data_IF_534440741158
#
_entry.id   IF_534440741158
#
_cell.length_a   1.000
_cell.length_b   1.000
_cell.length_c   1.000
_cell.angle_alpha   90.00
_cell.angle_beta   90.00
_cell.angle_gamma   90.00
#
_symmetry.space_group_name_H-M   'P 1'
#
loop_
_entity.id
_entity.type
_entity.pdbx_description
1 polymer ?
#
# COMPACT_ATOMS: atom_id res chain seq x y z
N UNK A 1 -13.35 21.96 -6.98
CA UNK A 1 -12.58 21.59 -6.37
C UNK A 1 -12.90 22.23 -4.85
N UNK A 2 -11.72 22.02 -3.98
CA UNK A 2 -12.03 22.29 -2.61
C UNK A 2 -12.66 23.89 -2.11
N UNK A 3 -14.68 24.27 -2.03
CA UNK A 3 -14.43 25.82 -1.51
C UNK A 3 -14.91 26.04 -0.10
N UNK A 4 -14.31 26.80 0.19
CA UNK A 4 -14.35 27.05 2.22
C UNK A 4 -15.52 27.41 1.91
N UNK A 5 -15.80 27.68 1.41
CA UNK A 5 -17.73 29.07 1.30
C UNK A 5 -19.06 27.85 1.50
N UNK A 6 -18.55 26.56 0.49
CA UNK A 6 -19.70 25.63 0.51
C UNK A 6 -19.39 24.28 1.44
N UNK A 7 -20.68 23.12 1.64
CA UNK A 7 -20.40 22.37 2.05
C UNK A 7 -19.64 21.17 1.37
N UNK A 8 -18.82 20.38 1.48
CA UNK A 8 -18.50 18.86 1.09
C UNK A 8 -19.63 18.49 0.43
N UNK A 9 -19.42 17.80 -0.84
CA UNK A 9 -20.50 16.99 -1.76
C UNK A 9 -20.71 15.69 -1.29
N UNK A 10 -21.33 15.81 0.14
CA UNK A 10 -21.94 14.44 0.72
C UNK A 10 -22.40 13.63 0.01
N UNK A 11 -23.57 14.13 -0.93
CA UNK A 11 -23.99 13.31 -1.55
C UNK A 11 -23.71 12.53 -2.74
N UNK A 12 -22.50 12.49 -3.04
CA UNK A 12 -21.31 11.91 -3.79
C UNK A 12 -21.52 10.30 -2.91
N UNK A 13 -21.32 9.72 -1.76
CA UNK A 13 -21.41 8.73 -1.19
C UNK A 13 -22.79 8.18 -1.42
N UNK A 14 -23.34 8.40 -2.34
CA UNK A 14 -24.38 7.50 -2.70
C UNK A 14 -24.35 6.66 -4.16
N UNK A 15 -22.69 7.59 -5.08
CA UNK A 15 -22.60 6.48 -5.79
C UNK A 15 -21.19 5.81 -5.12
N UNK A 16 -21.48 4.49 -5.74
CA UNK A 16 -20.70 3.42 -5.34
C UNK A 16 -18.84 3.35 -5.21
N UNK A 17 -18.46 4.11 -6.62
CA UNK A 17 -17.33 4.32 -6.81
C UNK A 17 -16.75 5.80 -5.85
N UNK A 18 -17.47 6.37 -5.72
CA UNK A 18 -17.05 7.33 -4.57
C UNK A 18 -16.89 6.84 -3.04
N UNK A 19 -17.98 5.90 -2.67
CA UNK A 19 -18.21 5.00 -1.54
C UNK A 19 -17.14 4.14 -1.35
N UNK A 20 -16.57 3.70 -2.62
CA UNK A 20 -15.90 2.95 -2.56
C UNK A 20 -13.79 3.09 -1.77
N UNK A 21 -13.86 4.58 -2.45
CA UNK A 21 -12.34 5.41 -2.47
C UNK A 21 -12.45 5.85 -0.64
N UNK A 22 -13.71 5.73 0.05
CA UNK A 22 -14.07 6.04 1.21
C UNK A 22 -13.65 4.59 2.06
N UNK A 23 -14.15 3.34 1.72
CA UNK A 23 -14.10 2.50 2.46
C UNK A 23 -12.37 1.87 2.31
N UNK A 24 -11.97 2.14 0.79
CA UNK A 24 -10.13 2.00 0.85
C UNK A 24 -9.33 2.66 1.85
N UNK A 25 -9.74 4.27 1.90
CA UNK A 25 -9.09 4.76 3.31
C UNK A 25 -9.53 4.19 4.14
N UNK A 26 -10.78 3.96 4.72
CA UNK A 26 -11.31 3.12 6.01
C UNK A 26 -10.14 1.88 5.97
N UNK A 27 -10.16 1.22 5.29
CA UNK A 27 -9.68 -0.16 5.40
C UNK A 27 -7.48 -0.01 5.41
N UNK A 28 -7.26 0.92 4.55
CA UNK A 28 -5.54 1.51 4.57
C UNK A 28 -5.35 2.09 6.25
N UNK A 29 -6.54 2.86 6.29
CA UNK A 29 -6.30 3.77 7.91
C UNK A 29 -6.44 2.45 9.17
N UNK A 30 -6.89 1.54 9.17
CA UNK A 30 -6.66 0.04 9.99
C UNK A 30 -5.70 -0.60 9.80
N UNK A 31 -5.34 -1.04 8.76
CA UNK A 31 -4.17 -1.61 8.62
C UNK A 31 -2.60 -1.20 8.89
N UNK A 32 -2.65 0.28 9.04
CA UNK A 32 -1.72 0.87 8.90
C UNK A 32 -1.68 1.01 10.50
N UNK A 33 -2.60 1.24 11.72
CA UNK A 33 -2.94 1.04 13.10
C UNK A 33 -2.36 -0.36 13.25
N UNK A 34 -2.59 -1.31 12.77
CA UNK A 34 -2.54 -2.61 12.96
C UNK A 34 -0.84 -3.37 12.66
N UNK A 35 -0.40 -2.74 11.70
CA UNK A 35 0.99 -2.90 11.29
C UNK A 35 1.98 -2.35 12.16
N UNK A 36 2.60 -2.66 13.03
CA UNK A 36 3.80 -1.83 13.52
C UNK A 36 5.25 -1.42 12.00
N UNK A 37 4.74 -2.14 11.45
CA UNK A 37 5.84 -2.22 10.34
C UNK A 37 5.67 -1.01 9.31
N UNK A 38 4.87 -0.34 9.37
CA UNK A 38 4.10 0.91 8.61
C UNK A 38 4.30 2.08 9.17
N UNK A 39 5.02 2.20 10.85
CA UNK A 39 4.85 3.84 11.27
C UNK A 39 6.02 3.33 12.33
N UNK A 40 6.71 2.24 12.73
CA UNK A 40 7.45 2.33 13.71
C UNK A 40 8.39 2.55 13.76
N UNK A 41 9.25 2.64 12.39
CA UNK A 41 10.92 2.93 12.13
C UNK A 41 10.98 3.88 11.27
N UNK A 42 9.65 4.84 10.85
CA UNK A 42 9.52 5.79 9.72
C UNK A 42 10.59 6.86 9.36
N UNK A 43 11.32 7.03 10.80
CA UNK A 43 12.55 7.75 10.47
C UNK A 43 13.75 6.89 10.95
N UNK A 44 13.99 5.44 10.90
CA UNK A 44 15.44 4.98 11.00
C UNK A 44 15.52 4.04 9.54
N UNK A 45 16.83 3.82 9.38
CA UNK A 45 16.85 3.56 7.92
C UNK A 45 16.88 1.63 7.65
N UNK A 46 16.29 1.00 8.75
CA UNK A 46 16.44 -0.05 8.89
C UNK A 46 14.50 -0.33 8.76
N UNK A 47 14.11 0.61 8.71
CA UNK A 47 12.06 0.14 8.25
C UNK A 47 11.85 0.37 7.22
N UNK A 48 13.04 0.29 6.22
CA UNK A 48 13.15 0.37 5.19
C UNK A 48 13.72 0.08 4.46
N UNK A 49 13.49 -1.20 3.07
CA UNK A 49 14.46 -1.55 2.01
C UNK A 49 13.89 -1.73 0.61
N UNK A 50 14.39 -1.21 -0.58
CA UNK A 50 14.01 -1.69 -1.66
C UNK A 50 14.08 -2.79 -2.32
N UNK A 51 13.14 -3.65 -2.71
CA UNK A 51 12.95 -5.14 -3.90
C UNK A 51 13.70 -4.25 -5.13
N UNK A 52 12.48 -3.86 -5.56
CA UNK A 52 12.53 -3.09 -7.30
C UNK A 52 12.34 -1.67 -7.08
N UNK A 53 13.38 -0.83 -7.30
CA UNK A 53 13.46 0.50 -7.60
C UNK A 53 13.55 0.84 -9.23
N UNK A 54 14.09 0.33 -10.03
CA UNK A 54 14.41 0.41 -11.29
C UNK A 54 13.60 -0.39 -12.59
N UNK A 55 12.30 -0.76 -11.83
CA UNK A 55 11.74 -1.44 -12.63
C UNK A 55 10.70 -0.09 -13.72
N UNK A 56 11.60 0.29 -14.03
CA UNK A 56 10.53 1.63 -15.09
C UNK A 56 9.94 1.52 -16.29
N UNK A 57 10.48 0.36 -16.97
CA UNK A 57 9.98 0.02 -18.02
C UNK A 57 8.54 -0.46 -17.66
N UNK A 58 8.06 -1.26 -16.74
CA UNK A 58 7.06 -1.80 -16.30
C UNK A 58 5.95 -0.48 -15.37
N UNK A 59 6.79 0.23 -14.57
CA UNK A 59 5.97 1.41 -13.61
C UNK A 59 5.95 0.63 -12.49
N UNK A 60 7.09 -0.39 -11.86
CA UNK A 60 6.52 -0.90 -10.76
C UNK A 60 7.42 -0.32 -9.75
N UNK A 61 7.01 -0.44 -8.64
CA UNK A 61 7.62 0.18 -7.35
C UNK A 61 7.27 -1.49 -6.28
N UNK A 62 8.51 -1.59 -5.40
CA UNK A 62 8.36 -2.78 -4.44
C UNK A 62 9.64 -2.99 -3.34
N UNK A 63 9.34 -2.59 -2.16
CA UNK A 63 9.84 -2.33 -0.91
C UNK A 63 9.29 -3.20 0.33
N UNK A 64 10.34 -3.46 1.00
CA UNK A 64 9.94 -4.19 2.55
C UNK A 64 9.67 -2.98 3.36
N UNK A 65 8.55 -3.08 4.31
CA UNK A 65 8.66 -2.10 6.32
C UNK A 65 9.12 -3.13 6.58
N UNK A 66 9.65 -2.84 7.99
CA UNK A 66 10.05 -3.31 9.06
C UNK A 66 9.86 -2.49 10.50
N UNK A 67 9.60 -3.20 11.35
CA UNK A 67 9.61 -2.98 12.93
C UNK A 67 10.18 -3.05 13.48
N UNK A 68 11.72 -3.82 13.29
CA UNK A 68 12.46 -4.22 14.14
C UNK A 68 12.57 -5.26 15.11
N UNK A 69 11.48 -5.97 15.27
CA UNK A 69 10.75 -6.61 16.30
C UNK A 69 10.11 -8.11 15.38
N UNK A 70 10.22 -7.73 14.14
CA UNK A 70 10.43 -9.27 13.30
C UNK A 70 9.16 -9.31 12.43
N UNK A 71 8.20 -8.43 12.59
CA UNK A 71 6.97 -7.66 11.56
C UNK A 71 7.71 -7.41 10.21
N UNK A 72 6.84 -7.68 9.13
CA UNK A 72 7.42 -7.79 7.89
C UNK A 72 6.18 -7.07 6.96
N UNK A 73 6.07 -5.91 6.01
CA UNK A 73 5.02 -5.44 4.73
C UNK A 73 5.47 -5.60 3.75
N UNK A 74 5.43 -6.16 2.56
CA UNK A 74 5.82 -5.61 1.76
C UNK A 74 4.90 -4.86 0.66
N UNK A 75 5.23 -3.76 0.13
CA UNK A 75 4.39 -3.03 -0.71
C UNK A 75 4.44 -3.47 -2.17
N UNK A 76 3.51 -3.36 -3.16
CA UNK A 76 4.16 -3.20 -4.70
C UNK A 76 2.90 -2.40 -5.08
N UNK A 77 3.52 -1.87 -5.83
CA UNK A 77 2.78 -0.75 -6.55
C UNK A 77 2.90 -1.07 -8.13
N UNK A 78 2.05 -1.29 -8.67
CA UNK A 78 1.58 -1.45 -10.69
C UNK A 78 1.08 -0.35 -10.78
N UNK A 79 2.05 0.85 -11.36
CA UNK A 79 1.22 2.01 -11.85
C UNK A 79 1.00 2.74 -13.19
N UNK A 80 0.60 1.21 -13.83
CA UNK A 80 0.03 1.32 -15.31
C UNK A 80 -1.46 0.32 -14.92
N UNK A 81 -2.10 0.73 -15.76
CA UNK A 81 -3.15 0.03 -16.22
C UNK A 81 -3.36 -1.64 -16.56
N UNK A 82 -2.30 -1.62 -17.08
CA UNK A 82 -1.93 -3.66 -17.12
C UNK A 82 -1.58 -4.53 -16.48
N UNK A 83 -2.48 -4.99 -16.24
CA UNK A 83 -2.12 -6.38 -15.66
C UNK A 83 -0.98 -7.20 -15.60
N UNK A 84 -0.02 -7.37 -14.79
CA UNK A 84 1.64 -8.22 -14.97
C UNK A 84 1.23 -9.77 -14.19
N UNK A 85 0.77 -10.66 -14.64
CA UNK A 85 0.76 -11.77 -14.86
C UNK A 85 2.30 -12.83 -14.68
N UNK A 86 2.55 -13.39 -13.80
CA UNK A 86 3.48 -14.02 -13.80
C UNK A 86 5.03 -12.99 -13.07
N UNK A 87 4.78 -11.80 -12.48
CA UNK A 87 5.63 -11.19 -12.04
C UNK A 87 6.49 -11.71 -10.77
N UNK A 88 7.55 -12.48 -11.12
CA UNK A 88 8.08 -12.20 -9.57
C UNK A 88 8.93 -11.73 -8.79
N UNK A 89 8.96 -11.73 -7.73
CA UNK A 89 9.19 -10.63 -6.76
C UNK A 89 10.09 -10.90 -5.89
N UNK A 90 11.31 -10.80 -5.58
CA UNK A 90 12.31 -10.88 -4.35
C UNK A 90 11.56 -10.93 -2.85
N UNK A 91 11.56 -11.65 -2.14
CA UNK A 91 10.97 -11.41 -0.89
C UNK A 91 12.22 -11.88 0.14
N UNK A 92 12.25 -11.48 1.42
CA UNK A 92 13.32 -11.26 2.62
C UNK A 92 13.14 -12.96 2.40
N UNK A 93 14.20 -13.74 2.76
CA UNK A 93 14.76 -14.91 3.09
C UNK A 93 13.99 -15.78 4.60
N UNK A 94 13.89 -16.64 4.64
CA UNK A 94 12.94 -17.15 6.41
C UNK A 94 11.58 -16.94 6.24
N UNK A 95 11.13 -16.40 5.31
CA UNK A 95 9.41 -16.62 5.73
C UNK A 95 9.22 -17.57 4.10
N UNK A 96 8.25 -18.03 4.90
CA UNK A 96 7.87 -19.64 4.13
C UNK A 96 6.56 -18.95 3.64
N UNK A 97 5.73 -18.01 3.64
CA UNK A 97 4.31 -17.73 3.13
C UNK A 97 3.57 -16.36 3.65
N UNK A 98 3.45 -15.32 2.21
CA UNK A 98 3.14 -14.29 2.66
C UNK A 98 1.62 -14.19 2.78
N UNK A 99 0.73 -13.43 3.41
CA UNK A 99 -0.68 -13.11 3.04
C UNK A 99 -0.65 -12.00 2.50
N UNK A 100 -1.58 -12.01 1.58
CA UNK A 100 -2.70 -10.87 1.23
C UNK A 100 -3.02 -9.89 2.16
N UNK A 101 -2.42 -8.72 2.36
CA UNK A 101 -3.25 -7.80 3.65
C UNK A 101 -4.00 -6.55 3.21
N UNK A 102 -4.08 -6.32 1.73
CA UNK A 102 -4.73 -5.38 1.04
C UNK A 102 -4.38 -5.54 -0.29
N UNK A 103 -5.68 -5.36 -1.04
CA UNK A 103 -5.83 -5.54 -2.69
C UNK A 103 -6.56 -4.25 -3.10
N UNK A 104 -6.29 -3.50 -3.85
CA UNK A 104 -6.34 -2.29 -4.60
C UNK A 104 -7.62 -2.12 -5.62
N UNK A 105 -7.25 -3.01 -6.18
CA UNK A 105 -8.01 -3.61 -7.82
C UNK A 105 -9.67 -4.29 -7.48
#
# INVERSE_FOLDING_TARGET
EWNHAESLPWGLLEDDRHAGVQRLVRDLNTLYREQSALHRLDCEAGGFEWISAHDAEHSIYAWVRRDGTGRMVIVVCNLTPVPREGYSLGVPDGVTAWKEALNTV
#
